data_IF_336544798401
#
_entry.id   IF_336544798401
#
_cell.length_a   1.000
_cell.length_b   1.000
_cell.length_c   1.000
_cell.angle_alpha   90.00
_cell.angle_beta   90.00
_cell.angle_gamma   90.00
#
_symmetry.space_group_name_H-M   'P 1'
#
loop_
_entity.id
_entity.type
_entity.pdbx_description
1 polymer ?
#
# COMPACT_ATOMS: atom_id res chain seq x y z
N UNK A 1 14.72 -18.40 -12.31
CA UNK A 1 14.02 -19.52 -11.31
C UNK A 1 12.75 -18.90 -10.93
N UNK A 2 11.74 -20.00 -11.32
CA UNK A 2 9.86 -19.14 -10.56
C UNK A 2 9.83 -19.98 -9.62
N UNK A 3 9.18 -18.77 -8.32
CA UNK A 3 8.92 -19.47 -7.17
C UNK A 3 7.39 -18.93 -6.79
N UNK A 4 7.11 -20.74 -6.59
CA UNK A 4 5.34 -20.43 -6.44
C UNK A 4 5.40 -20.28 -5.26
N UNK A 5 4.05 -19.67 -4.36
CA UNK A 5 3.56 -19.95 -2.89
C UNK A 5 2.30 -19.67 -3.10
N UNK A 6 1.65 -20.14 -2.45
CA UNK A 6 0.47 -20.13 -1.29
C UNK A 6 0.09 -20.31 0.07
N UNK A 7 -0.93 -20.01 0.77
CA UNK A 7 -1.47 -20.39 1.88
C UNK A 7 -2.92 -20.29 1.80
N UNK A 8 -3.30 -21.22 2.59
CA UNK A 8 -5.21 -20.86 2.78
C UNK A 8 -5.58 -20.67 4.57
N UNK A 9 -5.90 -19.89 4.90
CA UNK A 9 -6.33 -19.81 6.58
C UNK A 9 -7.57 -19.92 6.59
N UNK A 10 -8.10 -20.11 7.66
CA UNK A 10 -9.08 -20.59 8.50
C UNK A 10 -9.59 -20.52 9.49
N UNK A 11 -10.27 -18.77 10.07
CA UNK A 11 -10.23 -18.43 11.84
C UNK A 11 -11.76 -18.28 11.61
N UNK A 12 -12.43 -18.90 13.16
CA UNK A 12 -13.53 -18.73 13.59
C UNK A 12 -13.32 -18.18 15.24
N UNK A 13 -14.36 -16.97 14.99
CA UNK A 13 -14.21 -16.27 16.60
C UNK A 13 -14.96 -16.32 17.02
N UNK A 14 -15.48 -17.28 18.11
CA UNK A 14 -17.01 -17.31 18.68
C UNK A 14 -17.79 -16.35 19.38
N UNK A 15 -16.74 -15.32 19.50
CA UNK A 15 -17.00 -14.08 20.34
C UNK A 15 -17.64 -13.07 19.84
N UNK A 16 -18.39 -11.69 20.47
CA UNK A 16 -18.73 -10.89 19.44
C UNK A 16 -16.90 -9.91 19.13
N UNK A 17 -16.95 -8.88 18.77
CA UNK A 17 -16.01 -7.92 18.11
C UNK A 17 -16.81 -7.00 17.92
N UNK A 18 -15.34 -5.84 17.44
CA UNK A 18 -15.88 -4.36 16.56
C UNK A 18 -16.47 -4.66 15.59
N UNK A 19 -17.49 -4.25 15.11
CA UNK A 19 -18.41 -4.27 14.13
C UNK A 19 -18.69 -5.59 13.58
N UNK A 20 -18.61 -6.79 14.52
CA UNK A 20 -19.51 -8.14 14.34
C UNK A 20 -20.03 -8.53 15.40
N UNK A 21 -21.26 -8.64 15.46
CA UNK A 21 -21.89 -8.75 17.07
C UNK A 21 -21.94 -9.83 17.36
N UNK A 22 -21.72 -11.04 16.33
CA UNK A 22 -22.11 -12.40 16.51
C UNK A 22 -20.68 -13.20 15.83
N UNK A 23 -20.95 -15.04 16.80
CA UNK A 23 -19.62 -15.66 16.09
C UNK A 23 -19.60 -15.44 14.57
N UNK A 24 -18.33 -15.56 14.56
CA UNK A 24 -17.86 -15.20 13.01
C UNK A 24 -16.81 -16.30 12.74
N UNK A 25 -17.21 -16.04 11.00
CA UNK A 25 -15.73 -16.76 10.49
C UNK A 25 -14.60 -16.22 9.59
N UNK A 26 -14.18 -16.45 9.14
CA UNK A 26 -13.09 -16.04 7.83
C UNK A 26 -12.33 -17.20 7.37
N UNK A 27 -12.01 -16.95 6.08
CA UNK A 27 -10.99 -17.25 5.08
C UNK A 27 -10.36 -16.62 4.58
N UNK A 28 -8.67 -16.74 4.34
CA UNK A 28 -8.07 -15.95 3.56
C UNK A 28 -6.92 -16.63 2.71
N UNK A 29 -6.98 -16.76 1.30
CA UNK A 29 -6.04 -17.43 0.73
C UNK A 29 -4.88 -16.33 -0.11
N UNK A 30 -3.81 -16.86 -0.87
CA UNK A 30 -3.43 -15.93 -1.16
C UNK A 30 -2.15 -16.75 -1.80
N UNK A 31 -2.13 -16.68 -3.61
CA UNK A 31 -1.33 -17.14 -4.28
C UNK A 31 0.09 -16.11 -4.72
N UNK A 32 1.08 -16.77 -4.71
CA UNK A 32 2.39 -15.56 -5.54
C UNK A 32 2.85 -16.51 -6.57
N UNK A 33 3.51 -16.26 -7.33
CA UNK A 33 4.39 -16.25 -8.05
C UNK A 33 5.55 -14.85 -8.49
N UNK A 34 6.67 -15.37 -8.52
CA UNK A 34 8.23 -15.03 -8.70
C UNK A 34 8.80 -15.08 -9.59
N UNK A 35 9.14 -14.62 -10.47
CA UNK A 35 9.87 -15.33 -11.94
C UNK A 35 11.26 -13.98 -11.53
N UNK A 36 12.25 -14.71 -11.57
CA UNK A 36 13.57 -13.89 -11.42
C UNK A 36 14.34 -14.27 -12.43
N UNK A 37 14.48 -13.37 -13.68
CA UNK A 37 15.67 -13.06 -14.90
C UNK A 37 16.77 -12.04 -14.88
N UNK A 38 17.78 -12.92 -14.57
CA UNK A 38 19.08 -11.85 -14.71
C UNK A 38 18.56 -10.54 -13.55
N UNK A 39 18.16 -9.16 -14.48
CA UNK A 39 18.11 -7.88 -13.76
C UNK A 39 16.78 -7.49 -13.68
N UNK A 40 15.89 -8.67 -14.30
CA UNK A 40 14.16 -8.26 -14.17
C UNK A 40 13.44 -9.26 -13.16
N UNK A 41 12.97 -9.19 -12.71
CA UNK A 41 11.93 -9.92 -11.35
C UNK A 41 10.48 -9.11 -12.01
N UNK A 42 9.68 -10.07 -12.34
CA UNK A 42 8.11 -10.11 -11.95
C UNK A 42 7.61 -11.08 -11.09
N UNK A 43 6.45 -10.39 -10.59
CA UNK A 43 5.78 -10.83 -9.65
C UNK A 43 4.34 -11.03 -9.55
N UNK A 44 3.69 -11.76 -9.21
CA UNK A 44 1.79 -11.48 -9.40
C UNK A 44 1.38 -12.37 -7.73
N UNK A 45 0.73 -11.61 -7.77
CA UNK A 45 0.03 -11.73 -6.14
C UNK A 45 -1.73 -11.40 -6.56
N UNK A 46 -2.38 -12.86 -6.40
CA UNK A 46 -3.45 -13.03 -6.21
C UNK A 46 -4.37 -13.55 -4.61
N UNK A 47 -4.77 -12.35 -3.85
CA UNK A 47 -5.71 -12.65 -2.42
C UNK A 47 -6.81 -12.65 -2.38
N UNK A 48 -7.84 -13.06 -1.66
CA UNK A 48 -8.72 -13.50 -1.27
C UNK A 48 -9.29 -13.36 0.04
N UNK A 49 -9.95 -12.69 0.33
CA UNK A 49 -10.62 -12.86 1.98
C UNK A 49 -12.15 -12.77 1.90
N UNK A 50 -12.50 -14.23 2.55
CA UNK A 50 -14.19 -14.11 3.04
C UNK A 50 -14.43 -13.53 4.21
N UNK A 51 -14.56 -12.49 4.94
CA UNK A 51 -15.07 -12.72 6.06
C UNK A 51 -16.75 -11.99 6.78
N UNK A 52 -17.01 -11.77 7.95
CA UNK A 52 -18.35 -11.43 8.10
C UNK A 52 -18.12 -10.97 8.86
N UNK A 53 -19.66 -9.78 8.80
CA UNK A 53 -19.74 -8.85 9.21
C UNK A 53 -21.18 -8.09 9.51
N UNK A 54 -21.50 -7.59 10.55
CA UNK A 54 -22.85 -6.82 11.13
C UNK A 54 -23.73 -6.27 9.58
N UNK A 55 -24.53 -6.84 9.09
CA UNK A 55 -25.53 -5.99 8.19
C UNK A 55 -26.02 -4.73 8.91
N UNK A 56 -26.32 -4.01 7.93
CA UNK A 56 -26.82 -2.45 8.28
C UNK A 56 -27.73 -1.86 9.53
N UNK A 57 -28.04 -3.18 9.58
CA UNK A 57 -29.73 -3.33 10.43
C UNK A 57 -28.98 -3.95 12.36
N UNK A 58 -27.40 -4.26 12.03
CA UNK A 58 -27.44 -5.03 13.48
C UNK A 58 -27.83 -6.32 13.94
N UNK A 59 -28.70 -7.03 13.17
CA UNK A 59 -29.64 -8.43 12.76
C UNK A 59 -28.72 -9.07 13.08
N UNK A 60 -27.76 -9.38 11.95
CA UNK A 60 -27.35 -10.51 11.65
C UNK A 60 -25.79 -10.44 11.00
N UNK A 61 -25.19 -11.17 10.34
CA UNK A 61 -23.82 -11.03 9.71
C UNK A 61 -24.52 -11.01 8.01
N UNK A 62 -23.11 -10.68 7.58
CA UNK A 62 -23.73 -10.45 5.75
C UNK A 62 -22.11 -11.00 5.60
N UNK A 63 -21.88 -11.50 4.41
CA UNK A 63 -20.59 -12.26 4.21
C UNK A 63 -20.00 -11.00 3.30
N UNK A 64 -18.39 -10.73 3.71
CA UNK A 64 -17.67 -9.48 3.13
C UNK A 64 -16.50 -10.62 1.78
N UNK A 65 -16.44 -10.16 0.42
CA UNK A 65 -14.98 -10.65 0.21
C UNK A 65 -14.71 -9.56 -1.02
N UNK A 66 -13.31 -9.80 -0.77
CA UNK A 66 -12.13 -9.21 -1.09
C UNK A 66 -11.01 -9.43 -1.94
N UNK A 67 -10.95 -9.40 -2.68
CA UNK A 67 -10.13 -9.64 -4.16
C UNK A 67 -8.95 -8.72 -4.17
N UNK A 68 -7.88 -9.05 -4.44
CA UNK A 68 -6.57 -7.88 -4.13
C UNK A 68 -5.68 -8.78 -5.59
N UNK A 69 -5.03 -8.05 -6.63
CA UNK A 69 -4.23 -8.69 -7.62
C UNK A 69 -3.67 -7.32 -7.58
N UNK A 70 -1.98 -7.61 -7.58
CA UNK A 70 -0.44 -6.49 -7.80
C UNK A 70 0.03 -7.57 -8.53
N UNK A 71 0.70 -7.23 -9.70
CA UNK A 71 1.39 -7.42 -10.54
C UNK A 71 3.01 -6.43 -10.34
N UNK A 72 3.72 -6.54 -10.58
CA UNK A 72 5.11 -5.97 -10.38
C UNK A 72 6.01 -6.39 -12.13
N UNK A 73 6.74 -5.21 -12.05
CA UNK A 73 7.72 -5.66 -12.90
C UNK A 73 9.32 -4.84 -12.54
N UNK A 74 10.13 -5.50 -11.98
CA UNK A 74 11.23 -4.66 -11.81
C UNK A 74 12.67 -5.06 -12.32
N UNK A 75 12.95 -3.79 -12.74
CA UNK A 75 14.35 -3.98 -12.95
C UNK A 75 15.63 -3.26 -12.29
N UNK A 76 16.72 -4.01 -12.07
CA UNK A 76 17.50 -3.75 -10.76
C UNK A 76 19.02 -3.77 -12.22
N UNK A 77 19.93 -2.56 -11.96
CA UNK A 77 21.21 -2.59 -12.03
C UNK A 77 21.64 -1.99 -10.99
N UNK A 78 23.35 -2.16 -11.04
CA UNK A 78 24.18 -1.85 -10.20
C UNK A 78 24.06 -0.57 -9.64
N UNK A 79 23.61 0.63 -10.24
CA UNK A 79 23.30 1.91 -9.59
C UNK A 79 21.85 2.44 -9.75
N UNK A 80 21.21 1.85 -10.37
CA UNK A 80 19.76 1.91 -10.27
C UNK A 80 18.57 0.97 -10.38
N UNK A 81 17.55 0.78 -9.92
CA UNK A 81 16.53 0.31 -9.81
C UNK A 81 15.09 1.29 -10.64
N UNK A 82 14.63 0.29 -11.12
CA UNK A 82 12.76 0.73 -11.29
C UNK A 82 11.85 -0.30 -11.20
N UNK A 83 10.70 -0.08 -10.74
CA UNK A 83 9.44 -1.01 -10.59
C UNK A 83 8.55 -0.27 -11.03
N UNK A 84 7.60 -0.91 -11.62
CA UNK A 84 6.31 -0.61 -12.26
C UNK A 84 5.67 -1.84 -11.61
N UNK A 85 4.04 -1.32 -10.89
CA UNK A 85 3.32 -1.79 -10.42
C UNK A 85 1.74 -1.39 -10.46
N UNK A 86 1.32 -2.44 -10.64
CA UNK A 86 -0.21 -2.22 -10.60
C UNK A 86 -1.25 -3.38 -9.85
N UNK A 87 -2.19 -2.74 -9.31
CA UNK A 87 -2.90 -3.12 -8.11
C UNK A 87 -4.51 -3.08 -8.62
N UNK A 88 -5.28 -4.38 -8.04
CA UNK A 88 -6.80 -3.97 -8.40
C UNK A 88 -7.22 -5.03 -6.60
N UNK A 89 -8.45 -3.76 -6.58
CA UNK A 89 -9.21 -3.99 -5.59
C UNK A 89 -10.78 -4.46 -5.77
N UNK A 90 -11.14 -5.35 -5.38
CA UNK A 90 -12.48 -6.02 -5.35
C UNK A 90 -13.16 -5.40 -3.94
N UNK A 91 -14.27 -5.44 -3.31
CA UNK A 91 -14.60 -5.63 -2.33
C UNK A 91 -16.22 -5.64 -2.66
N UNK A 92 -16.84 -7.15 -2.31
CA UNK A 92 -18.08 -6.92 -2.54
C UNK A 92 -18.66 -7.39 -0.95
N UNK A 93 -19.86 -6.28 -0.42
CA UNK A 93 -20.68 -7.08 0.47
C UNK A 93 -21.91 -6.77 -0.03
N UNK A 94 -22.55 -5.51 0.72
CA UNK A 94 -24.14 -4.79 -0.20
C UNK A 94 -24.04 -4.30 -1.06
N UNK A 95 -22.54 -3.75 -1.78
CA UNK A 95 -22.13 -3.22 -2.90
C UNK A 95 -20.83 -4.21 -3.28
N UNK A 96 -21.14 -3.66 -4.84
CA UNK A 96 -19.40 -4.31 -5.42
C UNK A 96 -18.95 -2.57 -5.52
N UNK A 97 -17.85 -2.67 -4.87
CA UNK A 97 -16.69 -1.36 -5.41
C UNK A 97 -15.57 -2.20 -5.64
N UNK A 98 -14.68 -1.22 -6.79
CA UNK A 98 -13.87 -1.62 -7.36
C UNK A 98 -12.40 0.11 -7.17
N UNK A 99 -11.50 -1.19 -6.85
CA UNK A 99 -10.34 0.15 -6.96
C UNK A 99 -8.92 -0.45 -7.54
N UNK A 100 -8.33 0.53 -8.74
CA UNK A 100 -7.30 -0.10 -9.61
C UNK A 100 -5.93 1.00 -9.03
N UNK A 101 -4.85 1.44 -9.40
CA UNK A 101 -3.65 2.07 -9.04
C UNK A 101 -2.62 1.29 -10.05
N UNK A 102 -1.83 2.50 -10.94
CA UNK A 102 -0.26 1.88 -11.21
C UNK A 102 0.38 2.73 -10.68
N UNK A 103 1.69 2.31 -9.99
CA UNK A 103 2.68 3.40 -9.44
C UNK A 103 4.19 2.58 -10.23
N UNK A 104 4.78 3.79 -10.57
CA UNK A 104 6.22 3.87 -11.02
C UNK A 104 6.97 4.13 -9.86
N UNK A 105 7.89 3.58 -9.30
CA UNK A 105 9.05 3.96 -8.49
C UNK A 105 10.63 3.67 -9.05
N UNK A 106 11.61 4.65 -8.96
CA UNK A 106 12.76 4.58 -9.20
C UNK A 106 13.50 4.32 -7.83
N UNK A 107 14.71 4.16 -8.04
CA UNK A 107 15.69 4.09 -7.01
C UNK A 107 17.28 4.56 -7.48
N UNK A 108 17.97 5.69 -6.98
CA UNK A 108 19.18 5.64 -7.70
C UNK A 108 20.08 5.69 -6.25
N UNK A 109 21.53 5.13 -5.91
CA UNK A 109 22.30 4.49 -5.31
C UNK A 109 23.73 4.76 -6.07
N UNK A 110 24.32 5.86 -5.35
CA UNK A 110 26.02 5.84 -5.99
C UNK A 110 27.09 6.52 -4.64
N UNK A 111 27.71 5.90 -4.48
CA UNK A 111 28.49 6.48 -3.06
C UNK A 111 28.06 6.37 -1.87
N UNK A 112 27.64 8.18 -1.77
CA UNK A 112 27.18 8.27 -0.36
C UNK A 112 25.79 8.79 -0.34
N UNK A 113 25.39 8.84 -1.51
CA UNK A 113 23.77 9.30 -2.18
C UNK A 113 23.35 8.18 -2.07
N UNK A 114 21.76 7.95 -1.80
CA UNK A 114 20.86 7.03 -2.36
C UNK A 114 19.50 8.35 -2.54
N UNK A 115 18.90 8.38 -3.82
CA UNK A 115 18.05 8.71 -3.87
C UNK A 115 16.34 7.83 -4.29
N UNK A 116 15.30 7.71 -3.86
CA UNK A 116 14.08 6.91 -4.10
C UNK A 116 12.67 8.09 -4.42
N UNK A 117 12.65 7.65 -5.35
CA UNK A 117 11.23 8.28 -5.90
C UNK A 117 10.20 7.30 -6.28
N UNK A 118 8.87 7.68 -6.12
CA UNK A 118 7.67 7.05 -6.41
C UNK A 118 6.66 8.39 -7.24
N UNK A 119 5.73 7.62 -8.14
CA UNK A 119 4.69 8.68 -8.57
C UNK A 119 3.81 7.36 -8.51
N UNK A 120 2.21 7.35 -8.28
CA UNK A 120 1.19 6.66 -8.42
C UNK A 120 -0.33 7.43 -8.60
N UNK A 121 -1.04 7.04 -9.75
CA UNK A 121 -2.21 7.12 -9.86
C UNK A 121 -3.23 6.42 -9.15
N UNK A 122 -4.42 6.80 -8.79
CA UNK A 122 -5.35 5.44 -8.09
C UNK A 122 -6.42 5.59 -8.16
N UNK A 123 -7.74 5.14 -8.34
CA UNK A 123 -8.78 5.59 -8.76
C UNK A 123 -9.87 4.36 -7.38
N UNK A 124 -10.35 5.01 -6.54
CA UNK A 124 -11.70 3.57 -6.26
C UNK A 124 -13.12 3.96 -5.65
N UNK A 125 -13.68 3.34 -6.28
CA UNK A 125 -15.14 3.54 -6.15
C UNK A 125 -15.84 4.16 -4.72
N UNK A 126 -15.28 3.39 -3.44
CA UNK A 126 -15.31 3.48 -1.94
C UNK A 126 -14.50 2.92 -1.50
N UNK A 127 -14.46 3.82 -0.08
CA UNK A 127 -13.34 3.04 0.90
C UNK A 127 -13.06 2.07 1.28
N UNK A 128 -14.31 0.83 0.55
CA UNK A 128 -14.03 -0.18 0.66
C UNK A 128 -12.70 -1.23 -0.05
N UNK A 129 -12.92 -0.45 -1.16
CA UNK A 129 -11.88 -0.71 -2.26
C UNK A 129 -10.56 -0.29 -2.22
N UNK A 130 -10.28 0.54 -1.21
CA UNK A 130 -9.23 1.04 -0.96
C UNK A 130 -7.94 0.27 -1.07
N UNK A 131 -6.65 1.06 -1.69
CA UNK A 131 -5.26 0.46 -2.04
C UNK A 131 -4.41 0.66 -1.28
N UNK A 132 -3.22 -0.18 -0.87
CA UNK A 132 -2.57 0.13 0.01
C UNK A 132 -0.44 -0.49 -0.73
N UNK A 133 -0.19 0.96 -0.50
CA UNK A 133 1.40 0.41 -0.91
C UNK A 133 2.53 0.44 0.02
N UNK A 134 3.41 0.14 -0.48
CA UNK A 134 4.91 -0.19 -0.01
C UNK A 134 5.51 1.11 0.14
N UNK A 135 5.47 2.11 0.54
CA UNK A 135 6.63 3.05 0.33
C UNK A 135 7.87 3.45 1.31
N UNK A 136 9.27 3.28 0.02
CA UNK A 136 10.37 3.52 1.84
C UNK A 136 10.63 4.30 2.28
N UNK A 137 10.50 4.10 3.43
CA UNK A 137 10.32 5.50 4.60
C UNK A 137 11.72 5.59 5.08
N UNK A 138 12.02 6.73 6.54
CA UNK A 138 12.83 6.69 7.04
C UNK A 138 13.61 5.45 7.68
N UNK A 139 14.54 5.63 8.84
CA UNK A 139 15.21 4.10 9.34
C UNK A 139 14.06 4.21 10.55
N UNK A 140 13.59 3.06 10.51
CA UNK A 140 12.55 2.20 11.50
C UNK A 140 11.17 2.93 11.71
N UNK A 141 11.14 3.55 10.34
CA UNK A 141 9.36 3.85 10.16
C UNK A 141 9.15 3.41 8.72
N UNK A 142 8.00 2.44 8.94
CA UNK A 142 7.23 1.69 8.18
C UNK A 142 6.00 2.62 7.68
N UNK A 143 6.36 3.29 6.11
CA UNK A 143 4.81 3.86 5.53
C UNK A 143 4.16 3.12 4.71
N UNK A 144 3.15 3.17 5.25
CA UNK A 144 1.77 2.38 4.41
C UNK A 144 0.62 3.13 3.56
N UNK A 145 1.09 3.89 3.40
CA UNK A 145 0.13 4.94 2.58
C UNK A 145 -1.36 4.29 2.38
N UNK A 146 -2.40 4.67 2.20
CA UNK A 146 -4.05 4.39 2.13
C UNK A 146 -4.31 5.15 1.43
N UNK A 147 -5.01 4.85 0.08
CA UNK A 147 -5.32 5.34 -0.82
C UNK A 147 -7.04 5.37 -1.21
N UNK A 148 -7.70 6.34 -1.21
CA UNK A 148 -9.14 5.80 -1.56
C UNK A 148 -9.48 7.45 -2.34
N UNK A 149 -11.17 6.73 -3.54
CA UNK A 149 -11.07 8.46 -4.53
C UNK A 149 -10.46 8.02 -5.24
N UNK A 150 -10.07 9.19 -6.06
CA UNK A 150 -9.31 9.51 -7.18
C UNK A 150 -8.34 10.30 -6.53
N UNK A 151 -7.00 10.15 -7.88
CA UNK A 151 -5.79 11.06 -7.46
C UNK A 151 -4.56 10.56 -7.59
N UNK A 152 -3.36 11.21 -7.47
CA UNK A 152 -2.03 11.39 -7.85
C UNK A 152 -1.60 11.51 -6.39
N UNK A 153 -0.13 10.88 -6.18
CA UNK A 153 0.99 10.24 -4.96
C UNK A 153 2.25 10.53 -5.55
N UNK A 154 2.97 11.39 -4.91
CA UNK A 154 4.36 11.23 -5.27
C UNK A 154 4.87 11.47 -4.23
N UNK A 155 6.61 10.87 -4.39
CA UNK A 155 7.17 11.06 -2.79
C UNK A 155 8.38 10.58 -3.35
N UNK A 156 9.28 11.62 -2.73
CA UNK A 156 10.83 11.19 -2.74
C UNK A 156 11.69 11.29 -1.66
N UNK A 157 12.60 10.40 -1.58
CA UNK A 157 13.07 10.00 -0.10
C UNK A 157 15.03 10.35 -0.63
N UNK A 158 15.69 11.17 -0.02
CA UNK A 158 17.34 11.25 0.27
C UNK A 158 17.84 10.77 1.19
N UNK A 159 18.77 10.05 0.94
CA UNK A 159 19.64 9.54 2.30
C UNK A 159 21.12 10.09 1.48
N UNK A 160 21.59 10.98 2.89
CA UNK A 160 23.39 10.59 2.23
C UNK A 160 24.20 10.31 3.56
N UNK A 161 24.81 9.42 3.29
CA UNK A 161 26.05 9.20 4.35
C UNK A 161 27.35 9.93 4.39
N UNK A 162 27.30 10.84 5.42
CA UNK A 162 28.42 11.67 5.56
C UNK A 162 29.52 11.06 5.83
N UNK A 163 29.04 10.36 6.82
CA UNK A 163 30.67 9.36 7.14
C UNK A 163 29.90 8.01 7.37
N UNK A 164 30.83 6.71 7.91
CA UNK A 164 29.99 5.68 8.62
C UNK A 164 29.67 5.89 9.74
N UNK A 165 29.55 6.99 10.12
CA UNK A 165 29.05 6.77 11.56
C UNK A 165 28.18 8.22 12.10
N UNK A 166 27.68 9.27 10.58
CA UNK A 166 26.98 10.22 10.29
C UNK A 166 26.08 9.92 9.23
N UNK A 167 24.60 10.61 8.67
CA UNK A 167 23.54 10.06 8.09
C UNK A 167 22.60 10.85 8.28
N UNK A 168 22.41 11.48 6.74
CA UNK A 168 21.12 12.29 7.14
C UNK A 168 20.07 11.29 5.90
N UNK A 169 18.50 11.69 5.82
CA UNK A 169 17.74 11.38 5.31
C UNK A 169 16.44 12.33 5.69
N UNK A 170 15.94 12.49 4.53
CA UNK A 170 14.76 13.41 4.18
C UNK A 170 13.89 12.81 3.39
N UNK A 171 12.35 13.19 3.33
CA UNK A 171 11.22 12.56 2.59
C UNK A 171 10.52 13.53 2.49
N UNK A 172 9.74 14.01 1.39
CA UNK A 172 8.90 14.68 1.33
C UNK A 172 7.54 13.97 0.15
N UNK A 173 6.43 13.80 0.70
CA UNK A 173 5.55 13.08 -0.22
C UNK A 173 4.59 13.90 -0.08
N UNK A 174 3.76 13.87 -1.47
CA UNK A 174 1.90 14.59 -1.86
C UNK A 174 1.20 13.65 -2.37
N UNK A 175 -0.01 13.55 -1.92
CA UNK A 175 -1.15 13.42 -2.03
C UNK A 175 -1.95 14.39 -2.32
N UNK A 176 -2.61 14.29 -3.70
CA UNK A 176 -3.78 15.50 -4.38
C UNK A 176 -4.65 14.40 -5.08
N UNK A 177 -5.57 14.80 -4.79
CA UNK A 177 -6.83 14.14 -4.65
C UNK A 177 -7.79 14.99 -6.12
N UNK A 178 -8.10 14.32 -6.97
CA UNK A 178 -8.97 14.62 -8.11
C UNK A 178 -9.98 14.59 -7.60
N UNK A 179 -10.82 13.88 -6.94
CA UNK A 179 -12.53 14.17 -6.81
C UNK A 179 -13.21 14.50 -5.54
N UNK A 180 -12.07 15.46 -4.55
CA UNK A 180 -12.80 16.06 -3.41
C UNK A 180 -12.01 17.56 -3.55
N UNK A 181 -12.58 18.51 -2.57
CA UNK A 181 -11.73 19.30 -2.55
C UNK A 181 -11.45 19.73 -1.01
N UNK A 182 -11.68 19.07 0.20
CA UNK A 182 -11.68 18.44 1.41
C UNK A 182 -11.24 17.22 2.12
N UNK A 183 -9.83 17.32 2.58
CA UNK A 183 -9.28 15.94 3.43
C UNK A 183 -9.61 15.30 4.80
N UNK A 184 -10.33 14.44 4.75
CA UNK A 184 -9.98 13.99 6.43
C UNK A 184 -11.71 14.71 6.80
N UNK A 185 -11.59 14.45 8.32
CA UNK A 185 -12.86 14.86 9.05
C UNK A 185 -12.78 15.43 10.18
N UNK A 186 -13.80 16.05 10.99
CA UNK A 186 -13.62 17.09 12.13
C UNK A 186 -12.26 17.58 12.35
N UNK A 187 -11.87 18.04 13.68
CA UNK A 187 -10.28 18.72 13.76
C UNK A 187 -9.16 18.15 12.97
N UNK A 188 -9.34 17.34 11.77
CA UNK A 188 -8.37 16.79 11.28
C UNK A 188 -8.38 17.57 9.40
N UNK A 189 -9.60 17.71 9.46
CA UNK A 189 -9.85 18.82 7.97
C UNK A 189 -8.82 19.28 7.62
N UNK A 190 -8.27 19.12 6.28
CA UNK A 190 -7.68 20.16 5.39
C UNK A 190 -8.73 20.63 4.40
N UNK A 191 -9.03 21.88 4.27
CA UNK A 191 -9.45 22.55 3.26
C UNK A 191 -8.86 22.17 2.01
N UNK A 192 -8.51 21.43 1.70
CA UNK A 192 -7.62 21.50 0.33
C UNK A 192 -7.91 19.79 -0.23
N UNK A 193 -7.72 19.44 -1.48
CA UNK A 193 -7.15 18.86 -2.26
C UNK A 193 -5.76 18.23 -2.27
N UNK A 194 -4.99 18.85 -1.69
CA UNK A 194 -3.49 18.19 -0.85
C UNK A 194 -3.50 18.35 -0.04
N UNK A 195 -2.41 17.10 -0.14
CA UNK A 195 -1.83 17.16 1.74
C UNK A 195 -0.65 16.81 0.86
N UNK A 196 0.23 17.50 2.10
CA UNK A 196 1.94 17.33 1.95
C UNK A 196 2.17 17.11 3.34
N UNK A 197 3.44 15.74 3.57
CA UNK A 197 4.00 15.26 4.49
C UNK A 197 5.38 15.26 4.08
N UNK A 198 6.46 16.06 4.90
CA UNK A 198 8.13 16.13 5.27
C UNK A 198 8.32 15.34 6.59
N UNK A 199 9.30 14.64 6.46
CA UNK A 199 10.22 14.08 7.25
C UNK A 199 11.53 14.06 7.31
N UNK A 200 11.91 14.27 8.35
CA UNK A 200 13.84 14.00 8.05
C UNK A 200 14.20 13.40 9.32
N UNK A 201 15.40 13.21 9.61
CA UNK A 201 15.80 12.08 10.04
C UNK A 201 17.74 12.43 10.04
N UNK A 202 18.19 12.56 11.42
CA UNK A 202 19.39 12.85 11.51
C UNK A 202 20.08 10.93 12.16
N UNK A 203 20.97 10.22 11.99
CA UNK A 203 21.44 9.64 12.63
C UNK A 203 23.31 9.43 13.04
N UNK A 204 23.76 9.67 14.17
CA UNK A 204 24.91 9.64 15.06
C UNK A 204 24.96 8.35 15.27
N UNK A 205 26.43 7.68 15.08
CA UNK A 205 26.66 6.61 16.01
C UNK A 205 28.02 7.15 16.91
N UNK A 206 28.37 6.99 17.86
CA UNK A 206 29.64 7.04 18.75
C UNK A 206 30.04 5.98 19.02
#
# INVERSE_FOLDING_TARGET
>A
PLLLTAYADYARVPWPRYMVSFASRSWDGQLAATLSLNRLTLNARYRVRLRQRDNAKHTGLTDRTEQRLRLSAIVQHDVWRLATQADMALASADSTSKGYMVMQSGGFKTGRLTVDGNVAYFHTDSYDSRLYVYERGLLYNFSFPMFYGEGLHYALRVRYDFTRRLMFMAKASVTNHLDRSTIGSGLQRINRSSQTDVEMQVRWKF
#
